data_IF_039201294262
#
_entry.id   IF_039201294262
#
_cell.length_a   1.000
_cell.length_b   1.000
_cell.length_c   1.000
_cell.angle_alpha   90.00
_cell.angle_beta   90.00
_cell.angle_gamma   90.00
#
_symmetry.space_group_name_H-M   'P 1'
#
loop_
_entity.id
_entity.type
_entity.pdbx_description
1 polymer ?
#
# COMPACT_ATOMS: atom_id res chain seq x y z
N UNK A 1 -14.55 14.00 12.21
CA UNK A 1 -13.79 12.80 11.60
C UNK A 1 -14.50 11.46 12.26
N UNK A 2 -14.44 10.75 11.54
CA UNK A 2 -15.46 8.95 11.33
C UNK A 2 -14.87 8.71 12.76
N UNK A 3 -15.45 8.10 13.81
CA UNK A 3 -14.85 7.23 14.84
C UNK A 3 -14.55 5.87 14.33
N UNK A 4 -13.64 5.36 15.17
CA UNK A 4 -12.73 3.35 14.77
C UNK A 4 -13.54 3.02 15.10
N UNK A 5 -14.36 3.22 16.37
CA UNK A 5 -15.64 2.09 16.77
C UNK A 5 -16.88 2.56 16.66
N UNK A 6 -17.80 1.94 16.38
CA UNK A 6 -19.10 2.49 16.08
C UNK A 6 -20.07 3.10 17.65
N UNK A 7 -19.26 2.91 18.89
CA UNK A 7 -19.82 3.26 19.72
C UNK A 7 -19.34 4.26 20.18
N UNK A 8 -18.27 5.32 19.72
CA UNK A 8 -17.63 6.20 19.75
C UNK A 8 -18.50 7.20 18.94
N UNK A 9 -18.79 8.45 19.37
CA UNK A 9 -18.94 9.62 18.78
C UNK A 9 -17.94 10.86 17.99
N UNK A 10 -16.53 10.65 18.67
CA UNK A 10 -15.44 11.07 18.04
C UNK A 10 -14.76 10.17 18.00
N UNK A 11 -13.57 10.22 16.93
CA UNK A 11 -12.72 9.65 16.98
C UNK A 11 -11.01 10.16 18.22
N UNK A 12 -10.39 9.16 18.84
CA UNK A 12 -9.96 9.63 20.07
C UNK A 12 -8.62 9.34 19.76
N UNK A 13 -7.57 10.23 20.73
CA UNK A 13 -5.98 9.64 20.43
C UNK A 13 -5.46 9.62 19.16
N UNK A 14 -6.38 10.46 17.84
CA UNK A 14 -5.79 10.47 17.24
C UNK A 14 -5.54 9.07 15.82
N UNK A 15 -5.92 8.27 16.31
CA UNK A 15 -6.40 6.63 15.53
C UNK A 15 -7.06 7.27 14.24
N UNK A 16 -7.63 8.33 13.71
CA UNK A 16 -7.85 8.79 12.47
C UNK A 16 -7.05 8.79 11.59
N UNK A 17 -5.32 9.39 11.88
CA UNK A 17 -4.48 9.58 11.35
C UNK A 17 -3.58 8.41 11.18
N UNK A 18 -3.77 7.71 12.85
CA UNK A 18 -2.35 6.98 12.99
C UNK A 18 -2.28 5.03 12.57
N UNK A 19 -3.92 4.99 12.17
CA UNK A 19 -4.45 3.71 11.93
C UNK A 19 -5.54 4.02 10.47
N UNK A 20 -6.29 4.97 11.02
CA UNK A 20 -7.63 4.88 10.19
C UNK A 20 -7.08 5.05 8.56
N UNK A 21 -6.82 6.17 8.68
CA UNK A 21 -6.02 6.59 7.07
C UNK A 21 -5.52 5.13 6.07
N UNK A 22 -4.46 4.53 7.40
CA UNK A 22 -3.62 2.92 6.34
C UNK A 22 -4.92 1.95 6.53
N UNK A 23 -5.15 1.84 7.04
CA UNK A 23 -6.38 1.44 7.09
C UNK A 23 -7.72 1.39 5.88
N UNK A 24 -8.06 2.26 5.83
CA UNK A 24 -8.80 2.98 4.27
C UNK A 24 -8.39 2.94 3.22
N UNK A 25 -6.99 2.95 3.51
CA UNK A 25 -5.92 2.85 2.21
C UNK A 25 -5.50 1.28 1.63
N UNK A 26 -5.80 0.06 2.76
CA UNK A 26 -5.77 -0.88 2.75
C UNK A 26 -7.12 -1.31 2.20
N UNK A 27 -8.19 -0.92 2.51
CA UNK A 27 -9.66 -1.43 2.25
C UNK A 27 -10.09 -0.80 1.08
N UNK A 28 -9.07 0.02 0.13
CA UNK A 28 -9.47 1.17 -1.14
C UNK A 28 -8.75 -0.17 -2.06
N UNK A 29 -7.59 -0.65 -1.41
CA UNK A 29 -6.69 -1.32 -2.27
C UNK A 29 -7.34 -2.83 -2.66
N UNK A 30 -7.61 -3.23 -1.79
CA UNK A 30 -8.85 -4.53 -1.48
C UNK A 30 -9.99 -4.52 -2.47
N UNK A 31 -10.70 -3.17 -2.84
CA UNK A 31 -11.82 -2.73 -3.47
C UNK A 31 -11.31 -2.79 -4.96
N UNK A 32 -10.31 -2.02 -5.26
CA UNK A 32 -9.76 -1.93 -6.50
C UNK A 32 -9.16 -3.10 -6.83
N UNK A 33 -9.02 -4.18 -6.37
CA UNK A 33 -7.84 -5.40 -7.05
C UNK A 33 -9.69 -6.49 -7.23
N UNK A 34 -10.55 -6.10 -6.04
CA UNK A 34 -11.51 -8.00 -6.43
C UNK A 34 -12.76 -6.93 -7.64
N UNK A 35 -12.74 -5.57 -7.44
CA UNK A 35 -13.58 -4.86 -8.86
C UNK A 35 -13.16 -5.20 -10.06
N UNK A 36 -11.63 -5.34 -10.38
CA UNK A 36 -11.29 -6.28 -11.43
C UNK A 36 -10.43 -4.93 -12.35
N UNK A 37 -10.19 -3.86 -11.51
CA UNK A 37 -9.58 -2.41 -12.16
C UNK A 37 -8.64 -2.79 -13.53
N UNK A 38 -7.47 -3.94 -12.88
CA UNK A 38 -6.77 -4.33 -13.90
C UNK A 38 -6.86 -5.12 -14.91
N UNK A 39 -7.90 -5.63 -14.90
CA UNK A 39 -8.40 -6.41 -16.00
C UNK A 39 -9.79 -5.87 -17.13
N UNK A 40 -9.98 -4.32 -16.71
CA UNK A 40 -11.07 -3.73 -17.39
C UNK A 40 -9.90 -2.44 -17.87
N UNK A 41 -8.61 -2.51 -16.80
CA UNK A 41 -7.43 -1.50 -17.20
C UNK A 41 -6.27 -1.82 -17.22
N UNK A 42 -5.68 -2.37 -17.44
CA UNK A 42 -4.47 -3.33 -17.97
C UNK A 42 -3.22 -2.63 -17.93
N UNK A 43 -3.16 -1.33 -18.20
CA UNK A 43 -1.94 -0.45 -18.38
C UNK A 43 -2.15 0.68 -17.30
N UNK A 44 -3.68 0.58 -16.49
CA UNK A 44 -3.38 2.01 -15.21
C UNK A 44 -2.54 1.50 -14.60
N UNK A 45 -1.59 2.54 -13.49
CA UNK A 45 -0.86 2.55 -12.92
C UNK A 45 -1.24 3.34 -11.92
N UNK A 46 -1.35 2.55 -10.50
CA UNK A 46 -1.52 2.83 -9.11
C UNK A 46 -1.07 2.87 -8.47
N UNK A 47 -0.20 4.22 -7.53
CA UNK A 47 0.09 4.36 -6.92
C UNK A 47 -0.61 4.55 -4.94
N UNK A 48 -0.07 4.07 -4.83
CA UNK A 48 -0.28 3.40 -2.91
C UNK A 48 0.49 4.21 -2.12
N UNK A 49 -0.30 4.99 -0.98
CA UNK A 49 0.69 5.59 -0.03
C UNK A 49 0.78 5.22 1.28
N UNK A 50 1.55 5.63 1.94
CA UNK A 50 2.21 5.11 2.90
C UNK A 50 2.59 3.60 2.92
N UNK A 51 3.70 2.98 1.58
CA UNK A 51 4.05 2.28 1.24
C UNK A 51 3.31 0.80 1.14
N UNK A 52 2.35 1.35 0.30
CA UNK A 52 0.77 0.21 0.60
C UNK A 52 0.11 -0.09 1.65
N UNK A 53 0.14 1.04 2.71
CA UNK A 53 -0.31 0.88 4.02
C UNK A 53 0.02 -0.37 4.81
N UNK A 54 -1.38 -1.16 4.72
CA UNK A 54 -1.40 -2.55 5.35
C UNK A 54 -1.06 -3.60 4.90
N UNK A 55 -1.11 -3.62 3.54
CA UNK A 55 -0.97 -4.88 2.51
C UNK A 55 0.03 -5.75 2.73
N UNK A 56 1.50 -4.92 2.74
CA UNK A 56 3.05 -6.11 3.12
C UNK A 56 2.82 -6.58 4.20
N UNK A 57 1.71 -6.00 5.03
CA UNK A 57 2.18 -6.83 6.36
C UNK A 57 0.62 -8.30 6.54
N UNK A 58 0.09 -7.98 5.18
CA UNK A 58 -0.93 -9.04 5.36
C UNK A 58 -1.09 -10.01 4.13
N UNK A 59 0.06 -10.08 3.52
CA UNK A 59 0.95 -11.09 2.43
C UNK A 59 -0.05 -12.58 3.21
N UNK A 60 0.70 -12.92 3.86
CA UNK A 60 -0.02 -14.40 4.01
C UNK A 60 -1.21 -14.48 3.93
N UNK A 61 -2.39 -13.60 4.90
CA UNK A 61 -3.59 -13.52 4.84
C UNK A 61 -4.15 -13.13 3.45
N UNK A 62 -3.54 -12.70 2.52
CA UNK A 62 -3.97 -12.61 0.97
C UNK A 62 -3.62 -13.85 0.41
N UNK A 63 -2.22 -14.39 0.55
CA UNK A 63 -1.58 -15.52 -0.40
C UNK A 63 -2.91 -16.69 0.16
N UNK A 64 -3.06 -16.68 1.46
CA UNK A 64 -3.00 -18.20 1.64
C UNK A 64 -4.41 -18.05 2.21
N UNK A 65 -5.19 -16.89 3.10
CA UNK A 65 -6.14 -17.00 3.28
C UNK A 65 -7.50 -17.03 2.21
N UNK A 66 -6.87 -15.70 1.12
CA UNK A 66 -8.00 -15.75 0.34
C UNK A 66 -8.05 -17.23 -0.62
N UNK A 67 -6.84 -18.20 -0.41
CA UNK A 67 -7.67 -19.43 -1.32
C UNK A 67 -8.36 -20.10 -0.99
N UNK A 68 -9.65 -19.69 0.37
CA UNK A 68 -10.85 -19.94 0.50
C UNK A 68 -12.10 -18.84 0.68
N UNK A 69 -11.41 -18.39 0.03
CA UNK A 69 -12.38 -16.81 -0.83
C UNK A 69 -13.60 -17.02 -1.11
N UNK A 70 -14.72 -16.75 -0.11
CA UNK A 70 -16.03 -16.95 -0.06
C UNK A 70 -16.27 -18.00 1.00
N UNK A 71 -15.84 -18.85 1.26
CA UNK A 71 -16.02 -20.12 1.82
C UNK A 71 -15.90 -19.73 3.71
N UNK A 72 -15.85 -18.34 3.83
CA UNK A 72 -16.22 -17.74 5.13
C UNK A 72 -17.50 -17.12 4.99
N UNK A 73 -18.69 -16.95 3.63
CA UNK A 73 -19.31 -16.13 3.40
C UNK A 73 -20.55 -17.22 3.78
N UNK A 74 -21.76 -16.83 4.24
CA UNK A 74 -23.29 -17.53 4.23
C UNK A 74 -23.15 -17.96 2.30
N UNK A 75 -23.93 -18.70 2.63
CA UNK A 75 -24.20 -19.46 0.81
C UNK A 75 -25.04 -19.00 0.29
N UNK A 76 -26.20 -18.43 0.85
CA UNK A 76 -27.50 -17.20 0.36
C UNK A 76 -26.73 -16.25 0.15
N UNK A 77 -25.74 -15.58 0.72
CA UNK A 77 -25.09 -14.75 0.27
C UNK A 77 -23.68 -14.43 -0.35
N UNK A 78 -22.88 -15.80 -0.73
CA UNK A 78 -22.20 -15.89 -1.43
C UNK A 78 -21.87 -15.32 -2.90
N UNK A 79 -23.08 -15.60 -3.47
CA UNK A 79 -22.79 -15.35 -4.78
C UNK A 79 -22.58 -13.61 -5.06
N UNK A 80 -23.27 -12.70 -3.80
CA UNK A 80 -23.78 -11.49 -4.22
C UNK A 80 -22.50 -10.75 -3.70
N UNK A 81 -22.08 -11.27 -2.17
CA UNK A 81 -20.79 -10.50 -1.51
C UNK A 81 -19.24 -10.84 -1.75
N UNK A 82 -19.36 -12.42 -2.45
CA UNK A 82 -18.02 -12.24 -3.43
C UNK A 82 -17.82 -12.53 -4.54
N UNK A 83 -18.80 -11.93 -5.64
CA UNK A 83 -18.40 -11.56 -7.03
C UNK A 83 -17.17 -10.69 -7.04
N UNK A 84 -16.47 -11.16 -8.01
CA UNK A 84 -15.32 -10.64 -8.46
C UNK A 84 -14.84 -10.43 -9.98
N UNK A 85 -14.35 -9.49 -10.98
CA UNK A 85 -14.03 -9.54 -11.50
C UNK A 85 -12.02 -9.98 -11.87
N UNK A 86 -12.14 -10.20 -10.93
CA UNK A 86 -9.98 -10.16 -10.59
C UNK A 86 -9.71 -11.55 -11.15
N UNK A 87 -8.46 -11.67 -11.69
CA UNK A 87 -8.54 -12.99 -12.64
C UNK A 87 -7.31 -13.36 -11.73
N UNK A 88 -6.66 -14.76 -11.18
CA UNK A 88 -5.74 -15.55 -11.37
C UNK A 88 -5.53 -15.54 -9.40
N UNK A 89 -4.31 -15.59 -9.12
CA UNK A 89 -3.91 -15.01 -7.62
C UNK A 89 -4.50 -13.83 -7.02
N UNK A 90 -5.34 -13.46 -5.93
CA UNK A 90 -5.04 -12.38 -5.67
C UNK A 90 -3.68 -11.59 -5.04
N UNK A 91 -2.97 -12.41 -4.65
CA UNK A 91 -1.53 -11.89 -4.06
C UNK A 91 -0.85 -11.24 -5.44
N UNK A 92 -1.08 -11.84 -6.84
CA UNK A 92 -0.19 -11.27 -7.98
C UNK A 92 -0.71 -10.25 -8.35
N UNK A 93 -2.48 -9.83 -8.08
CA UNK A 93 -3.07 -8.56 -8.48
C UNK A 93 -2.00 -7.54 -7.43
N UNK A 94 -2.50 -7.78 -6.51
CA UNK A 94 -1.45 -7.13 -5.65
C UNK A 94 -0.58 -6.62 -5.89
N UNK A 95 -0.04 -7.50 -6.36
CA UNK A 95 2.01 -6.68 -6.96
C UNK A 95 1.81 -5.62 -7.84
N UNK A 96 0.97 -5.68 -8.59
CA UNK A 96 0.52 -4.64 -9.88
C UNK A 96 0.44 -3.50 -9.28
N UNK A 97 0.06 -2.89 -8.16
CA UNK A 97 0.23 -1.51 -7.59
C UNK A 97 1.97 -0.88 -7.57
N UNK A 98 1.77 -0.04 -7.62
CA UNK A 98 3.24 1.18 -6.91
C UNK A 98 2.62 1.22 -5.30
N UNK A 99 3.81 1.44 -4.49
CA UNK A 99 3.67 1.68 -3.67
C UNK A 99 4.95 2.60 -3.15
N UNK A 100 4.91 4.33 -2.35
CA UNK A 100 5.35 4.92 -2.32
C UNK A 100 6.74 5.08 -0.83
N UNK A 101 7.82 5.55 -0.84
CA UNK A 101 8.21 5.43 0.92
C UNK A 101 8.03 6.59 1.78
N UNK A 102 7.02 6.92 1.81
CA UNK A 102 6.30 7.73 3.05
C UNK A 102 5.86 7.02 4.35
N UNK A 103 6.98 6.62 5.50
CA UNK A 103 6.72 5.69 6.24
C UNK A 103 7.22 6.76 7.40
N UNK A 104 7.29 8.03 7.43
CA UNK A 104 7.85 8.48 8.62
C UNK A 104 9.03 8.48 9.11
N UNK A 105 10.15 7.95 8.35
CA UNK A 105 11.14 7.20 8.86
C UNK A 105 11.44 5.83 9.53
N UNK A 106 10.37 4.72 8.92
CA UNK A 106 10.16 3.85 9.75
C UNK A 106 11.40 2.95 8.73
N UNK A 107 12.21 2.26 8.68
CA UNK A 107 13.08 1.38 7.52
C UNK A 107 12.51 0.01 7.61
N UNK A 108 11.80 -0.14 8.34
CA UNK A 108 10.86 -1.65 8.67
C UNK A 108 10.02 -1.78 7.64
N UNK A 109 9.03 -0.92 7.76
CA UNK A 109 8.38 -0.54 6.69
C UNK A 109 8.52 -0.42 5.11
N UNK A 110 9.35 0.23 4.87
CA UNK A 110 9.85 0.33 3.78
C UNK A 110 10.46 -1.07 2.64
N UNK A 111 11.30 -1.64 4.01
CA UNK A 111 11.69 -2.92 4.07
C UNK A 111 10.69 -3.69 3.29
N UNK A 112 9.45 -3.89 4.18
CA UNK A 112 8.12 -4.74 4.07
C UNK A 112 7.80 -4.31 2.51
N UNK A 113 7.54 -3.00 2.28
CA UNK A 113 7.03 -2.71 0.75
C UNK A 113 7.95 -3.54 -0.11
N UNK A 114 9.04 -3.33 -0.06
CA UNK A 114 10.00 -3.60 -1.23
C UNK A 114 10.16 -5.60 -1.18
N UNK A 115 10.04 -5.71 0.14
CA UNK A 115 9.79 -7.28 -0.21
C UNK A 115 8.77 -8.01 -0.78
N UNK A 116 7.50 -6.87 -0.35
CA UNK A 116 6.08 -7.64 -1.02
C UNK A 116 6.00 -7.12 -2.61
N UNK A 117 6.32 -5.69 -2.72
CA UNK A 117 6.05 -4.94 -4.33
C UNK A 117 7.71 -4.87 -5.41
N UNK A 118 8.27 -5.91 -4.98
CA UNK A 118 9.65 -5.72 -5.19
C UNK A 118 10.19 -3.70 -5.55
N UNK A 119 11.70 -3.70 -5.97
CA UNK A 119 12.46 -2.60 -6.49
C UNK A 119 11.62 -1.25 -7.58
N UNK A 120 11.22 -2.20 -7.97
CA UNK A 120 10.54 -1.75 -9.45
C UNK A 120 8.90 -0.99 -9.14
N UNK A 121 8.54 -1.31 -8.16
CA UNK A 121 7.37 -0.69 -7.95
C UNK A 121 7.15 0.11 -6.95
N UNK A 122 8.35 0.65 -6.11
CA UNK A 122 8.65 1.20 -4.84
C UNK A 122 9.10 2.96 -5.66
N UNK A 123 8.27 3.53 -5.24
CA UNK A 123 8.81 5.41 -5.90
C UNK A 123 8.76 5.97 -5.10
N UNK A 124 9.78 7.10 -4.64
CA UNK A 124 10.36 8.06 -3.47
C UNK A 124 9.21 8.66 -3.35
N UNK A 125 8.97 9.07 -2.13
CA UNK A 125 8.09 9.80 -1.47
C UNK A 125 8.05 10.34 0.21
N UNK A 126 7.64 11.37 0.73
CA UNK A 126 7.80 11.15 1.95
C UNK A 126 6.78 11.68 2.72
N UNK A 127 5.60 12.08 2.18
CA UNK A 127 4.57 12.65 2.72
C UNK A 127 4.84 14.87 3.40
N UNK A 128 6.12 15.18 2.78
CA UNK A 128 6.19 16.53 2.99
C UNK A 128 5.24 17.23 2.55
N UNK A 129 5.05 18.48 3.27
CA UNK A 129 5.09 18.93 4.20
C UNK A 129 4.87 18.88 6.06
N UNK A 130 4.19 17.68 6.07
CA UNK A 130 3.53 17.30 7.36
C UNK A 130 4.59 16.77 8.71
N UNK A 131 5.48 16.78 8.21
CA UNK A 131 6.70 16.90 9.47
C UNK A 131 6.52 17.98 10.50
N UNK A 132 7.36 17.47 11.56
CA UNK A 132 7.20 18.90 12.66
C UNK A 132 8.55 19.96 11.93
N UNK A 133 9.24 19.70 11.26
CA UNK A 133 10.29 20.55 10.56
C UNK A 133 9.73 21.11 8.83
N UNK A 134 7.95 20.72 8.59
CA UNK A 134 7.55 21.20 7.46
C UNK A 134 8.20 20.73 6.39
N UNK A 135 8.68 19.84 6.22
CA UNK A 135 9.33 19.05 4.70
C UNK A 135 10.35 18.51 5.22
N UNK A 136 11.64 19.27 5.32
CA UNK A 136 12.91 18.71 5.36
C UNK A 136 12.89 17.10 6.42
N UNK A 137 12.03 17.29 7.56
CA UNK A 137 12.66 15.77 8.26
C UNK A 137 12.30 14.79 7.77
N UNK A 138 11.39 14.65 7.03
CA UNK A 138 10.71 13.18 6.49
C UNK A 138 11.32 13.24 5.35
N UNK A 139 11.91 14.20 4.72
CA UNK A 139 12.91 14.11 3.44
C UNK A 139 14.03 13.24 3.74
N UNK A 140 14.99 14.06 5.00
CA UNK A 140 15.84 13.26 5.48
C UNK A 140 15.86 11.90 5.72
N UNK A 141 14.72 11.67 6.63
CA UNK A 141 14.37 10.45 7.53
C UNK A 141 13.97 9.34 6.94
N UNK A 142 13.58 9.55 5.42
CA UNK A 142 13.16 8.94 4.52
C UNK A 142 14.66 8.75 4.31
N UNK A 143 15.43 9.31 3.19
CA UNK A 143 16.91 9.40 2.94
C UNK A 143 17.54 8.23 3.54
N UNK A 144 17.64 8.68 4.89
CA UNK A 144 18.67 7.73 6.13
C UNK A 144 17.56 6.25 5.41
N UNK A 145 16.52 6.18 5.92
CA UNK A 145 15.78 4.69 5.90
C UNK A 145 16.39 3.86 4.64
N UNK A 146 16.31 4.91 3.42
CA UNK A 146 16.73 3.89 1.93
C UNK A 146 18.00 3.44 1.94
N UNK A 147 19.30 4.44 3.00
CA UNK A 147 20.45 4.18 2.54
C UNK A 147 20.68 3.01 3.64
N UNK A 148 19.71 2.41 4.66
CA UNK A 148 20.12 1.85 5.94
C UNK A 148 19.27 0.29 5.61
N UNK A 149 18.86 0.30 3.99
CA UNK A 149 18.14 -0.92 3.75
C UNK A 149 19.55 -2.15 2.85
N UNK A 150 20.52 -1.46 2.41
CA UNK A 150 21.71 -2.03 1.88
C UNK A 150 21.54 -2.52 0.72
N UNK A 151 20.82 -1.57 0.07
CA UNK A 151 20.14 -2.24 -1.68
C UNK A 151 21.14 -1.99 -2.24
N UNK A 152 21.44 -2.52 -3.95
CA UNK A 152 21.83 -2.30 -4.74
C UNK A 152 21.91 -0.74 -5.36
N UNK A 153 22.97 -0.08 -5.85
CA UNK A 153 23.08 0.91 -6.43
C UNK A 153 22.10 0.70 -7.78
N UNK A 154 21.77 -0.29 -8.74
CA UNK A 154 20.83 -0.28 -9.25
C UNK A 154 19.35 0.02 -8.68
N UNK A 155 18.85 -1.15 -7.40
CA UNK A 155 17.54 -0.80 -6.65
C UNK A 155 17.38 0.61 -6.51
N UNK A 156 18.44 0.99 -5.47
CA UNK A 156 18.46 2.68 -4.88
C UNK A 156 18.05 3.44 -5.95
N UNK A 157 19.06 3.82 -7.32
CA UNK A 157 18.44 4.25 -8.04
C UNK A 157 16.81 4.29 -8.97
N UNK A 158 16.76 3.23 -9.19
CA UNK A 158 15.04 2.61 -9.15
C UNK A 158 13.83 3.16 -8.17
N UNK A 159 13.98 2.89 -7.11
CA UNK A 159 13.61 3.67 -5.73
C UNK A 159 13.44 5.09 -5.77
N UNK A 160 14.56 5.99 -5.82
CA UNK A 160 14.76 7.10 -6.02
C UNK A 160 14.26 8.23 -6.76
N UNK A 161 14.60 7.83 -7.75
CA UNK A 161 14.18 8.52 -9.37
C UNK A 161 13.53 7.82 -10.67
N UNK A 162 13.95 6.42 -10.86
CA UNK A 162 14.21 6.09 -12.19
C UNK A 162 12.77 5.08 -12.26
N UNK A 163 12.12 5.35 -11.42
CA UNK A 163 10.70 4.38 -11.41
C UNK A 163 10.00 5.84 -11.69
N UNK A 164 9.66 6.76 -11.02
CA UNK A 164 9.15 8.04 -11.49
C UNK A 164 9.41 8.54 -12.84
N UNK A 165 10.48 8.24 -12.77
CA UNK A 165 10.93 8.71 -14.21
C UNK A 165 10.28 8.11 -15.38
N UNK A 166 10.30 6.72 -14.91
CA UNK A 166 9.39 5.79 -15.93
C UNK A 166 7.97 6.07 -16.27
N UNK A 167 7.70 6.29 -14.57
CA UNK A 167 5.72 6.24 -15.10
C UNK A 167 5.36 7.70 -15.32
N UNK A 168 5.89 8.48 -15.14
CA UNK A 168 5.52 9.83 -15.11
C UNK A 168 6.35 10.20 -16.77
N UNK A 169 6.80 9.94 -17.10
CA UNK A 169 7.85 10.27 -18.57
C UNK A 169 8.73 11.05 -18.73
N UNK A 170 9.73 11.69 -17.56
CA UNK A 170 10.26 12.90 -17.41
C UNK A 170 12.08 12.63 -17.55
#
# INVERSE_FOLDING_TARGET
MVPEFPTEDRSKYELWFTIGWPYQTTVAMMRLAFSGIFEDFPNIKIITHHVGAMIPMLEGRIENGLKMYGGRTAPELREELTKTKMKGAPIDTFRKFYADTASFGSTSAIRAGLDFFGPDHIVFATDMPFDPEQGPGYIERTLKCIDNLNLTEEDKAKVLHGNAQRLFHV
#
